data_IF_610321644052
#
_entry.id   IF_610321644052
#
_cell.length_a   1.000
_cell.length_b   1.000
_cell.length_c   1.000
_cell.angle_alpha   90.00
_cell.angle_beta   90.00
_cell.angle_gamma   90.00
#
_symmetry.space_group_name_H-M   'P 1'
#
loop_
_entity.id
_entity.type
_entity.pdbx_description
1 polymer ?
#
# COMPACT_ATOMS: atom_id res chain seq x y z
N UNK A 1 -7.80 -3.09 -7.22
CA UNK A 1 -6.83 -2.54 -7.25
C UNK A 1 -6.61 -1.97 -6.04
N UNK A 2 -5.25 -2.45 -5.52
CA UNK A 2 -4.53 -1.71 -4.46
C UNK A 2 -3.08 -1.34 -4.11
N UNK A 3 -3.25 -0.11 -3.16
CA UNK A 3 -1.02 0.36 -3.46
C UNK A 3 -1.23 -0.23 -1.79
N UNK A 4 0.24 -0.94 -2.05
CA UNK A 4 0.34 -1.53 -0.88
C UNK A 4 1.49 -0.47 -0.14
N UNK A 5 1.14 -0.10 1.34
CA UNK A 5 1.61 0.70 1.87
C UNK A 5 3.06 0.25 2.79
N UNK A 6 3.05 -0.82 3.56
CA UNK A 6 4.01 -1.25 4.45
C UNK A 6 4.27 -2.98 3.87
N UNK A 7 4.54 -3.50 3.87
CA UNK A 7 4.87 -5.00 4.32
C UNK A 7 5.83 -5.21 6.32
N UNK A 8 4.81 -5.78 6.47
CA UNK A 8 5.52 -5.60 7.83
C UNK A 8 6.51 -7.04 8.50
N UNK A 9 5.93 -8.14 7.89
CA UNK A 9 6.79 -9.53 8.07
C UNK A 9 7.01 -9.93 6.26
N UNK A 10 8.36 -9.92 5.56
CA UNK A 10 8.45 -10.57 4.19
C UNK A 10 9.74 -11.49 4.70
N UNK A 11 9.65 -11.93 3.02
CA UNK A 11 10.60 -12.85 2.75
C UNK A 11 11.04 -14.02 3.99
N UNK A 12 10.06 -14.15 4.92
CA UNK A 12 9.99 -15.73 5.70
C UNK A 12 9.55 -16.68 5.20
N UNK A 13 10.54 -17.79 4.58
CA UNK A 13 9.72 -19.21 4.16
C UNK A 13 8.93 -19.36 5.33
N UNK A 14 8.11 -20.62 4.88
CA UNK A 14 6.89 -21.23 5.93
C UNK A 14 6.24 -20.24 7.21
N UNK A 15 6.46 -18.98 6.36
CA UNK A 15 5.32 -18.29 7.65
C UNK A 15 4.00 -18.19 8.05
N UNK A 16 3.48 -18.52 8.90
CA UNK A 16 2.47 -18.46 9.28
C UNK A 16 1.58 -17.83 10.08
N UNK A 17 0.06 -17.36 9.71
CA UNK A 17 -0.17 -16.54 10.89
C UNK A 17 -0.49 -16.70 12.31
N UNK A 18 -0.33 -18.23 12.58
CA UNK A 18 -0.51 -18.42 13.33
C UNK A 18 1.07 -18.39 14.35
N UNK A 19 2.23 -18.11 14.27
CA UNK A 19 3.65 -17.68 14.70
C UNK A 19 3.37 -15.84 15.27
N UNK A 20 2.34 -15.69 14.83
CA UNK A 20 2.33 -14.15 15.62
C UNK A 20 0.97 -13.80 16.72
N UNK A 21 0.70 -13.24 17.21
CA UNK A 21 -0.69 -12.15 17.88
C UNK A 21 -1.13 -11.11 16.67
N UNK A 22 -1.95 -12.38 15.66
CA UNK A 22 -2.50 -10.79 14.81
C UNK A 22 -3.13 -9.76 15.73
N UNK A 23 -3.86 -10.14 16.90
CA UNK A 23 -4.87 -8.90 16.85
C UNK A 23 -3.89 -7.77 18.00
N UNK A 24 -2.65 -7.65 18.37
CA UNK A 24 -1.85 -7.15 18.94
C UNK A 24 -1.19 -5.59 17.19
N UNK A 25 -1.39 -6.90 16.24
CA UNK A 25 -0.80 -5.99 14.84
C UNK A 25 -2.33 -5.35 14.32
N UNK A 26 -3.64 -5.72 14.65
CA UNK A 26 -4.62 -4.92 14.39
C UNK A 26 -5.10 -3.67 15.31
N UNK A 27 -4.47 -3.67 16.27
CA UNK A 27 -4.55 -2.88 17.83
C UNK A 27 -3.43 -1.77 16.86
N UNK A 28 -2.52 -2.01 17.03
CA UNK A 28 -1.73 -1.13 16.53
C UNK A 28 -1.44 -0.32 15.03
N UNK A 29 -2.00 -1.26 13.67
CA UNK A 29 -2.99 -0.51 12.74
C UNK A 29 -4.35 0.24 13.05
N UNK A 30 -4.81 -0.01 13.65
CA UNK A 30 -6.50 0.67 13.71
C UNK A 30 -6.09 2.23 14.71
N UNK A 31 -4.90 1.62 15.94
CA UNK A 31 -4.64 3.23 16.55
C UNK A 31 -3.78 3.86 15.16
N UNK A 32 -2.61 4.02 14.62
CA UNK A 32 -2.31 4.11 13.42
C UNK A 32 -3.06 5.19 12.66
N UNK A 33 -3.55 4.60 11.83
CA UNK A 33 -4.97 4.64 11.01
C UNK A 33 -5.62 6.06 11.73
N UNK A 34 -6.45 5.52 12.68
CA UNK A 34 -6.89 6.84 13.33
C UNK A 34 -6.45 7.68 13.64
N UNK A 35 -4.87 8.25 13.28
CA UNK A 35 -4.18 8.69 13.64
C UNK A 35 -3.29 10.16 12.18
N UNK A 36 -3.93 9.68 10.81
CA UNK A 36 -3.55 10.01 9.60
C UNK A 36 -4.39 10.96 9.61
N UNK A 37 -3.82 11.86 8.43
CA UNK A 37 -4.25 12.52 7.65
C UNK A 37 -4.96 11.57 6.34
N UNK A 38 -5.70 12.11 5.82
CA UNK A 38 -5.87 11.59 4.08
C UNK A 38 -4.82 11.48 3.03
N UNK A 39 -4.63 10.74 2.40
CA UNK A 39 -3.47 10.57 1.48
C UNK A 39 -3.65 10.92 0.26
N UNK A 40 -3.07 11.72 -0.50
CA UNK A 40 -3.54 11.74 -1.82
C UNK A 40 -2.64 11.57 -3.03
N UNK A 41 -2.83 10.53 -4.11
CA UNK A 41 -2.03 10.03 -4.74
C UNK A 41 -2.19 9.96 -6.28
N UNK A 42 -1.16 11.13 -7.36
CA UNK A 42 -1.44 10.89 -8.71
C UNK A 42 -0.85 9.72 -9.11
N UNK A 43 -1.91 9.04 -10.19
CA UNK A 43 -1.12 7.92 -10.94
C UNK A 43 -0.75 9.21 -12.51
N UNK A 44 0.31 8.52 -12.70
CA UNK A 44 1.11 9.16 -14.01
C UNK A 44 1.81 7.92 -14.81
N UNK A 45 1.36 7.89 -15.88
CA UNK A 45 2.64 6.88 -16.14
C UNK A 45 2.63 4.80 -16.21
N UNK A 46 2.91 4.39 -16.37
CA UNK A 46 3.11 2.77 -16.07
C UNK A 46 4.90 2.40 -16.72
N UNK A 47 5.13 1.47 -15.62
CA UNK A 47 6.43 0.55 -15.92
C UNK A 47 5.99 -0.72 -15.55
N UNK A 48 7.10 -1.24 -16.63
CA UNK A 48 7.21 -2.75 -16.80
C UNK A 48 8.33 -2.92 -16.04
N UNK A 49 8.62 -4.54 -15.24
CA UNK A 49 9.41 -5.36 -15.82
C UNK A 49 9.03 -6.68 -16.41
N UNK A 50 9.91 -7.66 -16.06
CA UNK A 50 9.99 -9.10 -16.50
C UNK A 50 8.54 -9.70 -16.15
N UNK A 51 7.97 -9.48 -14.76
CA UNK A 51 7.21 -9.71 -14.20
C UNK A 51 5.88 -9.71 -14.19
N UNK A 52 5.76 -8.08 -14.39
CA UNK A 52 5.10 -7.34 -13.98
C UNK A 52 4.61 -5.77 -14.78
N UNK A 53 3.68 -5.60 -15.01
CA UNK A 53 2.96 -4.07 -15.41
C UNK A 53 2.53 -3.14 -14.38
N UNK A 54 3.37 -1.82 -13.82
CA UNK A 54 2.74 -1.07 -12.53
C UNK A 54 2.39 0.07 -12.93
N UNK A 55 1.21 0.77 -12.72
CA UNK A 55 0.93 2.03 -12.40
C UNK A 55 1.47 3.33 -11.47
N UNK A 56 2.27 3.98 -11.38
CA UNK A 56 3.47 4.90 -11.14
C UNK A 56 2.69 5.54 -10.84
N UNK A 57 2.69 5.67 -9.17
CA UNK A 57 1.96 6.83 -7.81
C UNK A 57 2.94 7.42 -7.51
N UNK A 58 2.41 8.71 -7.49
CA UNK A 58 3.42 9.90 -6.91
C UNK A 58 2.44 10.72 -5.89
N UNK A 59 2.75 10.57 -4.16
CA UNK A 59 2.48 11.05 -2.98
C UNK A 59 2.20 12.14 -2.98
N UNK A 60 1.09 13.18 -2.89
CA UNK A 60 0.93 14.35 -3.01
C UNK A 60 1.48 14.59 -1.03
N UNK A 61 2.54 15.58 -1.30
CA UNK A 61 3.46 16.04 0.53
C UNK A 61 4.01 14.60 0.81
N UNK A 62 4.15 14.58 1.86
CA UNK A 62 4.34 13.39 2.68
C UNK A 62 3.77 12.71 3.84
N UNK A 63 2.31 12.77 3.62
CA UNK A 63 1.17 11.83 4.30
C UNK A 63 1.53 10.65 4.10
N UNK A 64 2.10 9.86 3.10
CA UNK A 64 2.43 8.64 2.67
C UNK A 64 3.55 7.89 3.32
N UNK A 65 4.95 8.89 3.10
CA UNK A 65 5.65 8.56 4.10
C UNK A 65 5.72 8.58 5.82
N UNK A 66 4.92 9.81 6.06
CA UNK A 66 4.34 9.76 7.75
C UNK A 66 4.15 8.25 7.86
N UNK A 67 2.61 8.49 7.39
CA UNK A 67 2.55 6.87 7.66
C UNK A 67 2.82 5.77 7.74
N UNK A 68 3.88 5.81 6.36
CA UNK A 68 4.98 4.01 6.94
C UNK A 68 5.88 4.35 8.01
N UNK A 69 6.32 5.67 8.30
CA UNK A 69 7.28 6.16 9.64
C UNK A 69 6.29 5.74 10.79
N UNK A 70 5.11 5.72 11.27
CA UNK A 70 4.42 5.96 12.29
C UNK A 70 3.82 4.22 12.34
N UNK A 71 4.07 4.01 11.18
CA UNK A 71 3.45 2.12 11.44
C UNK A 71 4.54 1.12 12.03
N UNK A 72 5.52 1.66 11.42
CA UNK A 72 7.14 1.22 11.66
C UNK A 72 7.67 1.57 13.35
N UNK A 73 7.35 2.83 13.53
CA UNK A 73 8.20 2.96 14.82
C UNK A 73 6.66 2.76 16.01
N UNK A 74 5.37 2.53 15.76
CA UNK A 74 4.37 1.99 16.46
C UNK A 74 4.55 0.63 16.78
N UNK A 75 4.78 -0.43 15.32
CA UNK A 75 5.06 -1.77 15.49
C UNK A 75 6.06 -2.21 16.18
N UNK A 76 7.24 -1.51 16.60
CA UNK A 76 8.53 -1.98 17.24
C UNK A 76 8.72 -1.39 18.71
N UNK A 77 8.03 -0.36 18.66
CA UNK A 77 7.65 0.03 19.94
C UNK A 77 6.58 -1.04 20.94
N UNK A 78 5.66 -1.71 20.12
CA UNK A 78 5.13 -2.31 21.02
C UNK A 78 5.68 -4.17 20.90
N UNK A 79 6.94 -3.95 20.60
CA UNK A 79 7.56 -5.15 20.25
C UNK A 79 7.28 -6.31 19.65
N UNK A 80 6.79 -6.12 18.77
CA UNK A 80 5.67 -6.91 17.20
C UNK A 80 7.22 -7.57 16.59
N UNK A 81 6.94 -8.57 16.20
CA UNK A 81 7.84 -9.03 14.91
C UNK A 81 7.62 -7.88 13.79
N UNK A 82 8.66 -8.08 13.45
CA UNK A 82 8.97 -7.08 11.78
C UNK A 82 10.15 -7.40 11.41
N UNK A 83 10.32 -7.31 9.79
CA UNK A 83 11.04 -7.66 9.08
C UNK A 83 12.01 -6.53 8.06
N UNK A 84 11.02 -5.73 8.06
CA UNK A 84 11.06 -4.88 7.42
C UNK A 84 11.62 -4.60 5.88
N UNK A 85 11.65 -4.32 5.01
CA UNK A 85 12.87 -4.83 3.88
C UNK A 85 14.09 -3.64 3.72
N UNK A 86 14.75 -3.65 4.53
CA UNK A 86 16.11 -2.97 4.90
C UNK A 86 17.06 -2.02 3.40
N UNK A 87 16.74 -3.08 2.80
CA UNK A 87 17.39 -2.69 1.10
C UNK A 87 16.74 -0.87 0.71
N UNK A 88 15.41 -0.75 0.97
CA UNK A 88 14.85 0.37 0.27
C UNK A 88 13.82 0.97 1.32
N UNK A 89 14.06 2.09 1.32
CA UNK A 89 13.01 3.18 1.90
C UNK A 89 12.03 2.88 0.98
N UNK A 90 10.95 2.30 1.13
CA UNK A 90 9.88 2.31 0.39
C UNK A 90 9.18 3.84 -0.09
N UNK A 91 9.67 4.86 -0.80
CA UNK A 91 9.61 6.23 -1.63
C UNK A 91 8.06 6.20 -2.57
N UNK A 92 8.30 4.63 -3.72
CA UNK A 92 7.33 4.63 -4.76
C UNK A 92 6.01 4.52 -3.93
N UNK A 93 4.91 4.98 -4.32
CA UNK A 93 3.49 5.02 -4.86
C UNK A 93 3.33 3.75 -5.89
N UNK A 94 3.35 2.49 -5.81
CA UNK A 94 2.82 2.20 -6.89
C UNK A 94 1.42 0.82 -6.67
N UNK A 95 1.12 0.55 -7.87
CA UNK A 95 -0.05 -0.18 -8.26
C UNK A 95 -0.09 -1.60 -9.21
N UNK A 96 0.30 -2.56 -8.71
CA UNK A 96 0.80 -3.52 -9.89
C UNK A 96 -1.20 -3.49 -10.72
N UNK A 97 -0.72 -3.89 -12.43
CA UNK A 97 -2.19 -3.72 -12.97
C UNK A 97 -2.21 -4.97 -13.33
N UNK A 98 -0.64 -5.71 -13.93
CA UNK A 98 -0.91 -6.98 -14.42
C UNK A 98 0.61 -7.91 -13.81
N UNK A 99 0.41 -9.00 -13.34
CA UNK A 99 1.65 -9.60 -13.37
C UNK A 99 1.46 -11.18 -14.36
N UNK A 100 2.77 -11.03 -15.12
CA UNK A 100 3.41 -12.06 -15.90
C UNK A 100 2.91 -13.46 -15.49
N UNK A 101 2.39 -14.56 -15.80
CA UNK A 101 2.66 -15.94 -15.19
C UNK A 101 3.37 -16.70 -16.49
N UNK A 102 4.27 -16.29 -17.43
CA UNK A 102 5.00 -16.54 -18.16
C UNK A 102 5.88 -15.48 -19.46
N UNK A 103 6.73 -15.67 -18.95
CA UNK A 103 8.08 -14.88 -19.96
C UNK A 103 7.15 -13.86 -21.39
N UNK A 104 7.18 -12.94 -21.16
CA UNK A 104 6.77 -11.76 -22.09
C UNK A 104 7.52 -12.60 -23.96
N UNK A 105 6.50 -12.83 -24.72
CA UNK A 105 7.24 -13.49 -26.30
C UNK A 105 7.45 -11.90 -26.41
N UNK A 106 7.02 -11.01 -26.40
CA UNK A 106 7.45 -9.42 -27.26
C UNK A 106 7.97 -8.43 -26.27
N UNK A 107 8.99 -8.03 -26.30
CA UNK A 107 9.56 -7.03 -25.08
C UNK A 107 9.35 -5.76 -25.62
N UNK A 108 9.53 -5.73 -26.91
CA UNK A 108 8.97 -4.52 -27.63
C UNK A 108 7.83 -4.13 -27.50
N UNK A 109 6.73 -4.96 -27.95
CA UNK A 109 5.58 -4.26 -27.75
C UNK A 109 5.20 -3.54 -26.35
N UNK A 110 5.56 -4.34 -25.25
CA UNK A 110 5.29 -3.99 -24.11
C UNK A 110 5.92 -2.33 -23.81
N UNK A 111 7.38 -2.56 -24.65
CA UNK A 111 8.07 -0.96 -24.43
C UNK A 111 7.56 -0.20 -24.88
N UNK A 112 6.80 -0.28 -26.34
CA UNK A 112 5.72 0.74 -26.78
C UNK A 112 4.60 1.11 -26.02
N UNK A 113 4.35 0.22 -25.34
CA UNK A 113 3.25 -0.16 -24.50
C UNK A 113 3.43 1.71 -23.21
N UNK A 114 5.01 1.47 -22.84
CA UNK A 114 4.97 1.86 -21.26
C UNK A 114 5.45 3.45 -22.18
N UNK A 115 5.89 3.18 -23.43
CA UNK A 115 6.19 4.40 -24.20
C UNK A 115 4.94 5.67 -24.48
N UNK A 116 4.24 4.94 -25.07
CA UNK A 116 2.86 5.71 -25.22
C UNK A 116 2.39 5.68 -23.97
N UNK A 117 2.02 5.10 -22.79
CA UNK A 117 1.99 5.93 -21.47
C UNK A 117 2.65 6.45 -20.75
N UNK A 118 3.74 7.08 -20.81
CA UNK A 118 5.22 7.15 -20.06
C UNK A 118 4.30 8.72 -19.05
N UNK A 119 3.76 9.60 -19.97
CA UNK A 119 3.26 10.98 -19.36
C UNK A 119 2.19 11.01 -19.18
N UNK A 120 1.29 9.87 -19.47
CA UNK A 120 -0.38 10.11 -19.50
C UNK A 120 -1.03 9.91 -18.09
N UNK A 121 -1.61 11.27 -17.87
CA UNK A 121 -2.13 11.45 -16.35
C UNK A 121 -3.80 10.59 -15.92
N UNK A 122 -3.24 9.56 -15.35
CA UNK A 122 -4.55 8.52 -15.04
C UNK A 122 -5.62 9.48 -13.97
N UNK A 123 -5.50 9.95 -13.35
CA UNK A 123 -5.84 10.80 -12.19
C UNK A 123 -5.28 10.82 -10.63
N UNK A 124 -6.07 10.79 -9.89
CA UNK A 124 -5.55 11.39 -8.23
C UNK A 124 -6.48 10.10 -7.55
N UNK A 125 -6.11 10.07 -6.57
CA UNK A 125 -7.02 9.28 -5.91
C UNK A 125 -6.77 9.87 -3.90
N UNK A 126 -7.65 10.49 -3.14
CA UNK A 126 -6.96 9.83 -1.68
C UNK A 126 -7.72 8.70 -1.21
N UNK A 127 -6.61 8.43 -0.57
CA UNK A 127 -6.37 7.16 0.34
C UNK A 127 -7.86 7.43 1.50
N UNK A 128 -8.71 6.42 1.47
CA UNK A 128 -9.33 6.77 2.89
C UNK A 128 -9.80 4.90 3.49
N UNK A 129 -9.62 4.86 2.74
CA UNK A 129 -9.59 2.69 3.05
C UNK A 129 -8.30 2.17 3.17
N UNK A 130 -8.22 1.30 4.65
CA UNK A 130 -6.78 0.57 4.80
C UNK A 130 -7.28 -0.71 5.04
N UNK A 131 -6.44 -1.82 4.70
CA UNK A 131 -6.95 -2.73 4.79
C UNK A 131 -5.21 -3.71 5.56
N UNK A 132 -5.72 -4.25 7.22
CA UNK A 132 -4.32 -5.25 7.23
C UNK A 132 -4.64 -6.66 6.73
N UNK A 133 -3.96 -7.31 5.89
CA UNK A 133 -4.21 -8.79 5.12
C UNK A 133 -2.45 -9.59 5.57
N UNK A 134 -2.74 -10.36 5.60
CA UNK A 134 -1.70 -11.88 5.58
C UNK A 134 -2.06 -12.53 4.33
N UNK A 135 -0.72 -12.67 3.49
CA UNK A 135 -0.76 -13.15 2.36
C UNK A 135 0.53 -13.53 1.98
N UNK A 136 0.49 -14.26 1.34
CA UNK A 136 2.01 -14.47 0.21
C UNK A 136 2.32 -13.60 -0.73
N UNK A 137 3.41 -13.83 -1.01
CA UNK A 137 3.96 -13.08 -2.22
C UNK A 137 3.47 -12.60 -3.69
N UNK A 138 2.46 -13.07 -4.07
CA UNK A 138 1.82 -13.19 -5.05
C UNK A 138 -0.03 -12.37 -5.03
N UNK A 139 0.05 -12.47 -3.76
CA UNK A 139 -1.42 -11.90 -3.26
C UNK A 139 -2.74 -12.28 -4.39
N UNK A 140 -2.43 -13.76 -4.35
CA UNK A 140 -3.71 -14.30 -4.43
C UNK A 140 -5.16 -14.10 -3.59
N UNK A 141 -6.08 -13.70 -4.33
CA UNK A 141 -7.15 -13.32 -3.44
C UNK A 141 -7.75 -14.75 -2.50
N UNK A 142 -7.54 -15.63 -2.75
CA UNK A 142 -7.88 -17.19 -2.19
C UNK A 142 -7.48 -17.48 -1.10
N UNK A 143 -5.83 -17.04 -0.65
CA UNK A 143 -5.11 -16.96 -0.07
C UNK A 143 -5.03 -15.66 0.93
N UNK A 144 -5.53 -14.75 0.46
CA UNK A 144 -5.18 -13.28 0.99
C UNK A 144 -6.27 -13.54 2.12
N UNK A 145 -5.90 -13.22 3.38
CA UNK A 145 -6.76 -13.17 4.75
C UNK A 145 -6.85 -11.74 5.31
N UNK A 146 -8.53 -11.38 5.24
CA UNK A 146 -8.34 -9.90 5.91
C UNK A 146 -8.64 -10.03 7.52
N UNK A 147 -7.18 -9.21 8.18
CA UNK A 147 -7.01 -8.91 9.54
C UNK A 147 -8.16 -7.80 10.04
N UNK A 148 -7.75 -6.93 9.57
CA UNK A 148 -8.59 -5.92 10.00
C UNK A 148 -8.94 -4.71 8.93
N UNK A 149 -9.86 -3.97 8.53
CA UNK A 149 -10.16 -3.01 7.49
C UNK A 149 -10.53 -1.85 8.32
N UNK A 150 -9.85 -0.61 8.15
CA UNK A 150 -10.55 0.83 8.96
C UNK A 150 -10.32 2.03 8.06
N UNK A 151 -10.94 3.09 8.02
CA UNK A 151 -11.02 4.39 7.47
C UNK A 151 -10.58 5.28 8.10
N UNK A 152 -9.73 6.25 7.68
CA UNK A 152 -9.42 7.55 7.99
C UNK A 152 -10.42 8.48 8.84
N UNK A 153 -11.08 8.57 10.28
CA UNK A 153 -12.20 9.04 10.45
C UNK A 153 -12.55 10.72 9.66
N UNK A 154 -13.49 10.50 8.86
CA UNK A 154 -13.75 11.93 8.47
C UNK A 154 -14.04 12.94 9.90
N UNK A 155 -13.11 14.11 9.79
CA UNK A 155 -13.30 15.44 10.54
C UNK A 155 -15.22 15.91 10.45
N UNK A 156 -16.01 14.86 11.07
CA UNK A 156 -17.28 15.77 11.31
C UNK A 156 -17.40 17.01 11.99
N UNK A 157 -16.62 18.11 11.34
CA UNK A 157 -16.35 19.63 11.96
C UNK A 157 -16.16 20.09 10.81
N UNK A 158 -17.32 20.36 9.93
CA UNK A 158 -17.81 21.68 9.35
C UNK A 158 -18.99 22.20 9.12
N UNK A 159 -19.29 23.39 10.05
CA UNK A 159 -20.61 24.22 9.79
C UNK A 159 -22.27 23.84 11.00
N UNK A 160 -21.63 23.78 12.21
CA UNK A 160 -22.95 24.43 13.00
C UNK A 160 -22.22 25.60 13.73
N UNK A 161 -22.22 26.80 12.52
CA UNK A 161 -22.87 28.23 12.65
C UNK A 161 -23.32 28.81 11.82
N UNK A 162 -24.42 28.58 11.43
CA UNK A 162 -25.50 29.71 11.25
C UNK A 162 -26.80 29.59 11.71
N UNK A 163 -27.16 29.81 12.81
CA UNK A 163 -28.17 30.51 13.42
C UNK A 163 -28.37 31.70 13.96
N UNK A 164 -28.42 32.71 12.97
CA UNK A 164 -29.08 34.81 13.11
C UNK A 164 -29.33 34.73 12.11
#
# INVERSE_FOLDING_TARGET
MHLTILSIISCVANFEITQVNAQSYIEVFNKVVGSIAPIEIEYKGISASENCIILQGFAIGNGLEQFRNKLREALIEEGLRVTFDSRYKQVTAHSSLIRFRSPINNAQRLFNLCEQYRNHTFGRITLNDFELVFNNWYQHLDITQSLSRTCIPLNTNANSLAEA
#
